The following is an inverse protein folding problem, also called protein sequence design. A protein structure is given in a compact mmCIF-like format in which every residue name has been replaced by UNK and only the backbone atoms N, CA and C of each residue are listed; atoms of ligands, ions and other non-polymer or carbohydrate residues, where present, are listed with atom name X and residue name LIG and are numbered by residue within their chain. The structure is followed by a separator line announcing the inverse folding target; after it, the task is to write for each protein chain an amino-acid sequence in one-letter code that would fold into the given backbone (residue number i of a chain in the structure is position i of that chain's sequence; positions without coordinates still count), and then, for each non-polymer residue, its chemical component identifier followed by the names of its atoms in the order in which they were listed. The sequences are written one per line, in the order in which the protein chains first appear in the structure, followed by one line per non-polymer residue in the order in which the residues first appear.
data_IF_897435768036
#
_entry.id   IF_897435768036
#
_cell.length_a   1.000
_cell.length_b   1.000
_cell.length_c   1.000
_cell.angle_alpha   90.00
_cell.angle_beta   90.00
_cell.angle_gamma   90.00
#
_symmetry.space_group_name_H-M   'P 1'
#
loop_
_entity.id
_entity.type
_entity.pdbx_description
1 polymer ?
#
# COMPACT_ATOMS: atom_id res chain seq x y z
N UNK A 1 -5.03 -2.99 -33.47
CA UNK A 1 -3.89 -3.18 -32.56
C UNK A 1 -3.64 -3.74 -31.87
N UNK A 2 -2.28 -5.15 -31.69
CA UNK A 2 -2.62 -5.58 -30.46
C UNK A 2 -2.36 -4.83 -29.37
N UNK A 3 -3.20 -4.71 -27.81
CA UNK A 3 -2.80 -4.24 -26.87
C UNK A 3 -1.40 -4.94 -26.18
N UNK A 4 -0.72 -3.94 -25.24
CA UNK A 4 0.24 -4.26 -24.78
C UNK A 4 -0.41 -4.66 -23.57
N UNK A 5 0.59 -5.85 -23.01
CA UNK A 5 -0.01 -6.54 -21.47
C UNK A 5 1.43 -5.42 -20.22
N UNK A 6 0.42 -5.30 -19.43
CA UNK A 6 1.57 -4.49 -18.29
C UNK A 6 1.09 -4.98 -17.36
N UNK A 7 2.49 -4.56 -16.19
CA UNK A 7 2.03 -4.95 -14.04
C UNK A 7 0.98 -3.57 -14.24
N UNK A 8 0.21 -4.02 -13.52
CA UNK A 8 -0.77 -3.06 -12.53
C UNK A 8 -1.05 -3.52 -11.16
N UNK A 9 -1.68 -2.74 -10.72
CA UNK A 9 -1.83 -2.28 -9.38
C UNK A 9 -3.41 -2.11 -9.22
N UNK A 10 -4.58 -2.59 -8.08
CA UNK A 10 -5.67 -1.94 -8.35
C UNK A 10 -5.54 -1.15 -7.05
N UNK A 11 -6.17 -0.16 -6.74
CA UNK A 11 -5.93 0.90 -5.69
C UNK A 11 -7.00 1.86 -5.85
N UNK A 12 -8.13 1.28 -5.03
CA UNK A 12 -9.49 1.94 -4.75
C UNK A 12 -9.17 3.30 -4.19
N UNK A 13 -7.63 3.73 -3.07
CA UNK A 13 -7.08 4.93 -2.48
C UNK A 13 -7.15 5.98 -3.91
N UNK A 14 -6.98 5.55 -4.74
CA UNK A 14 -6.83 6.57 -6.15
C UNK A 14 -8.21 6.52 -6.65
N UNK A 15 -8.86 7.86 -6.98
CA UNK A 15 -10.20 8.17 -7.47
C UNK A 15 -9.92 7.83 -9.20
N UNK A 16 -8.82 7.84 -9.42
CA UNK A 16 -8.61 7.78 -10.85
C UNK A 16 -7.50 6.78 -11.46
N UNK A 17 -6.95 6.50 -12.91
CA UNK A 17 -5.81 5.69 -12.89
C UNK A 17 -5.15 6.74 -13.63
N UNK A 18 -3.95 5.78 -13.12
CA UNK A 18 -2.28 6.35 -13.95
C UNK A 18 -1.83 5.33 -14.51
N UNK A 19 -1.47 6.02 -15.80
CA UNK A 19 -0.32 5.32 -16.60
C UNK A 19 1.52 5.85 -16.08
N UNK A 20 2.61 5.22 -15.96
CA UNK A 20 3.64 5.17 -15.71
C UNK A 20 4.13 6.22 -17.12
N UNK A 21 4.86 7.55 -16.67
CA UNK A 21 5.76 7.94 -17.89
C UNK A 21 6.26 7.06 -19.11
N UNK A 22 6.76 6.12 -18.62
CA UNK A 22 7.75 5.23 -19.22
C UNK A 22 6.54 4.66 -20.13
N UNK A 23 5.77 3.99 -19.58
CA UNK A 23 4.98 2.95 -20.31
C UNK A 23 3.49 4.05 -21.31
N UNK A 24 3.62 5.25 -20.94
CA UNK A 24 2.64 6.23 -22.03
C UNK A 24 3.91 6.51 -23.42
N UNK A 25 5.28 7.09 -23.04
CA UNK A 25 6.06 6.80 -24.01
C UNK A 25 6.10 5.59 -25.00
N UNK A 26 6.26 4.59 -24.58
CA UNK A 26 6.15 3.35 -25.15
C UNK A 26 4.78 3.28 -26.31
N UNK A 27 3.84 3.41 -25.32
CA UNK A 27 2.45 3.35 -25.95
C UNK A 27 2.15 4.84 -27.09
N UNK A 28 3.10 6.10 -27.19
CA UNK A 28 3.16 7.41 -27.97
C UNK A 28 1.89 8.06 -27.13
N UNK A 29 1.53 7.97 -26.18
CA UNK A 29 0.53 8.88 -25.82
C UNK A 29 1.40 10.02 -25.95
N UNK A 30 -0.12 11.15 -26.23
CA UNK A 30 0.37 12.57 -26.54
C UNK A 30 -0.83 13.49 -25.25
N UNK A 31 -0.17 13.33 -24.17
CA UNK A 31 -0.64 14.22 -23.03
C UNK A 31 -1.52 15.54 -23.47
N UNK A 32 -2.36 15.87 -22.99
CA UNK A 32 -3.36 17.15 -23.01
C UNK A 32 -3.12 18.25 -22.46
N UNK A 33 -2.86 17.96 -21.25
CA UNK A 33 -2.96 18.87 -20.12
C UNK A 33 -2.12 18.64 -18.60
N UNK A 34 -1.72 19.57 -18.33
CA UNK A 34 -0.98 19.06 -17.17
C UNK A 34 -2.33 19.90 -15.88
N UNK A 35 -1.70 18.55 -14.63
CA UNK A 35 -2.61 18.69 -13.40
C UNK A 35 -2.04 18.01 -12.35
N UNK A 36 -2.56 18.50 -11.03
CA UNK A 36 -1.95 18.52 -10.05
C UNK A 36 -2.81 17.05 -9.48
N UNK A 37 -1.95 16.50 -8.96
CA UNK A 37 -2.60 14.79 -7.94
C UNK A 37 -2.56 15.17 -6.86
N UNK A 38 -2.82 14.14 -5.80
CA UNK A 38 -3.17 14.35 -4.68
C UNK A 38 -2.04 13.02 -4.08
N UNK A 39 -1.01 12.96 -3.12
CA UNK A 39 -1.33 11.52 -2.82
C UNK A 39 -1.58 11.40 -1.51
N UNK A 40 -0.75 10.51 -0.71
CA UNK A 40 -0.72 10.62 1.07
C UNK A 40 -0.54 11.70 1.73
N UNK A 41 0.16 12.11 1.80
CA UNK A 41 1.45 13.85 2.32
C UNK A 41 1.43 14.67 1.41
N UNK A 42 1.59 14.52 -0.14
CA UNK A 42 1.96 15.76 -0.41
C UNK A 42 0.55 15.39 -1.89
N UNK A 43 1.47 16.24 -2.91
CA UNK A 43 0.71 16.70 -4.27
C UNK A 43 2.21 16.73 -5.33
N UNK A 44 1.83 15.67 -6.44
CA UNK A 44 2.45 15.64 -7.50
C UNK A 44 1.77 16.03 -8.73
N UNK A 45 2.57 16.21 -10.01
CA UNK A 45 2.28 16.83 -11.27
C UNK A 45 2.41 15.66 -12.10
N UNK A 46 0.94 15.25 -12.82
CA UNK A 46 0.22 14.77 -13.59
C UNK A 46 0.47 14.94 -14.88
N UNK A 47 0.47 14.23 -16.14
CA UNK A 47 -0.36 14.82 -17.27
C UNK A 47 -1.15 14.32 -17.76
N UNK A 48 -2.15 14.68 -18.19
CA UNK A 48 -3.70 13.79 -18.62
C UNK A 48 -3.62 13.39 -19.67
N UNK A 49 -3.83 11.84 -20.10
CA UNK A 49 -4.48 11.93 -21.59
C UNK A 49 -5.45 10.92 -21.79
N UNK A 50 -6.32 11.28 -23.01
CA UNK A 50 -7.71 10.62 -23.47
C UNK A 50 -8.11 9.67 -24.07
N UNK A 51 -8.69 8.98 -23.53
CA UNK A 51 -9.63 8.09 -24.43
C UNK A 51 -8.77 6.60 -23.99
N UNK A 52 -8.04 6.19 -23.36
CA UNK A 52 -7.44 4.99 -23.17
C UNK A 52 -8.50 3.89 -22.64
N UNK A 53 -8.38 2.65 -23.90
CA UNK A 53 -8.86 1.65 -23.63
C UNK A 53 -8.05 0.44 -23.21
N UNK A 54 -8.26 -0.14 -21.62
CA UNK A 54 -8.33 -1.41 -20.99
C UNK A 54 -8.78 -2.30 -21.24
N UNK A 55 -7.83 -3.75 -21.26
CA UNK A 55 -8.63 -4.64 -20.77
C UNK A 55 -8.45 -5.44 -19.95
N UNK A 56 -9.07 -5.36 -19.32
CA UNK A 56 -9.63 -5.90 -17.97
C UNK A 56 -10.48 -7.06 -17.08
N UNK A 57 -9.80 -7.86 -16.68
CA UNK A 57 -10.91 -8.81 -16.00
C UNK A 57 -11.82 -9.79 -17.43
N UNK A 58 -11.17 -9.56 -18.87
CA UNK A 58 -12.04 -10.31 -19.93
C UNK A 58 -12.77 -9.08 -20.60
N UNK A 59 -12.89 -8.17 -19.85
CA UNK A 59 -13.85 -6.86 -20.20
C UNK A 59 -13.09 -5.50 -20.75
N UNK A 60 -12.95 -4.99 -21.84
CA UNK A 60 -12.61 -3.77 -22.29
C UNK A 60 -13.56 -2.41 -22.03
N UNK A 61 -12.76 -1.69 -21.24
CA UNK A 61 -13.27 -0.42 -20.73
C UNK A 61 -12.59 0.43 -21.33
N UNK A 62 -13.41 1.77 -21.88
CA UNK A 62 -12.86 2.78 -22.26
C UNK A 62 -13.00 3.75 -21.12
N UNK A 63 -12.03 4.47 -20.44
CA UNK A 63 -11.59 5.59 -19.82
C UNK A 63 -11.53 6.83 -20.58
N UNK A 64 -12.26 7.81 -20.08
CA UNK A 64 -12.76 9.30 -21.03
C UNK A 64 -11.15 10.08 -20.37
N UNK A 65 -10.55 9.62 -19.59
CA UNK A 65 -9.26 9.94 -18.93
C UNK A 65 -8.43 9.44 -18.28
N UNK A 66 -6.71 9.25 -18.02
CA UNK A 66 -6.01 8.65 -17.18
C UNK A 66 -4.73 9.97 -16.89
N UNK A 67 -4.29 9.47 -15.66
CA UNK A 67 -2.87 10.61 -15.33
C UNK A 67 -1.66 9.89 -16.13
N UNK A 68 -0.97 10.65 -16.18
CA UNK A 68 0.49 10.26 -16.89
C UNK A 68 1.03 10.79 -15.36
N UNK A 69 2.05 10.07 -14.92
CA UNK A 69 2.79 10.38 -13.50
C UNK A 69 4.12 9.57 -13.73
N UNK A 70 5.41 9.84 -12.72
CA UNK A 70 6.30 9.02 -12.18
C UNK A 70 6.19 8.13 -11.05
N UNK A 71 6.16 6.85 -11.60
CA UNK A 71 6.01 5.71 -10.74
C UNK A 71 7.17 4.95 -9.93
N UNK A 72 8.23 5.80 -9.81
CA UNK A 72 9.27 4.97 -9.87
C UNK A 72 9.54 4.66 -8.38
N UNK A 73 9.37 6.08 -7.70
CA UNK A 73 9.07 5.67 -6.43
C UNK A 73 8.63 4.67 -5.41
N UNK A 74 7.11 4.58 -6.10
CA UNK A 74 6.08 3.57 -6.09
C UNK A 74 6.60 1.75 -6.44
N UNK A 75 7.28 1.82 -7.89
CA UNK A 75 8.22 1.02 -7.95
C UNK A 75 9.11 0.25 -7.05
N UNK A 76 10.10 1.05 -6.40
CA UNK A 76 11.21 1.29 -5.74
C UNK A 76 10.52 0.32 -4.25
N UNK A 77 9.68 0.84 -3.80
CA UNK A 77 8.88 0.59 -2.99
C UNK A 77 8.27 -0.90 -2.38
N UNK A 78 7.61 -1.04 -4.01
CA UNK A 78 6.92 -2.39 -4.17
C UNK A 78 8.60 -3.60 -4.74
N UNK A 79 9.68 -3.32 -4.81
CA UNK A 79 10.72 -3.56 -5.82
C UNK A 79 10.59 -4.54 -6.51
N UNK A 80 9.42 -3.99 -7.72
CA UNK A 80 9.24 -4.54 -9.07
C UNK A 80 8.76 -2.77 -10.13
N UNK A 81 8.80 -2.72 -11.05
CA UNK A 81 8.22 -1.99 -12.26
C UNK A 81 6.38 -1.72 -11.84
N UNK A 82 6.09 -0.78 -11.63
CA UNK A 82 4.86 -0.49 -11.78
C UNK A 82 4.32 0.29 -13.06
N UNK A 83 3.86 0.00 -14.13
CA UNK A 83 3.20 0.72 -14.85
C UNK A 83 2.19 1.55 -15.37
N UNK A 84 1.53 0.54 -14.11
CA UNK A 84 -0.18 1.49 -13.88
C UNK A 84 -0.82 1.27 -12.83
N UNK A 85 -1.50 2.23 -12.16
CA UNK A 85 -2.26 1.89 -11.34
C UNK A 85 -3.51 1.83 -11.69
N UNK A 86 -4.76 1.04 -11.54
CA UNK A 86 -5.87 1.10 -12.02
C UNK A 86 -6.57 1.57 -10.41
N UNK A 87 -7.51 2.65 -11.07
CA UNK A 87 -8.27 3.49 -9.59
C UNK A 87 -9.83 3.14 -9.73
N UNK A 88 -10.04 3.50 -9.21
CA UNK A 88 -11.61 3.90 -9.17
C UNK A 88 -12.58 3.88 -10.01
N UNK A 89 -12.02 4.82 -11.01
CA UNK A 89 -12.60 4.72 -12.31
C UNK A 89 -12.54 3.39 -12.86
N UNK A 90 -11.66 2.65 -12.73
CA UNK A 90 -11.68 1.25 -13.08
C UNK A 90 -12.89 -0.13 -12.87
N UNK A 91 -13.05 0.45 -11.68
CA UNK A 91 -13.78 -0.36 -10.63
C UNK A 91 -15.30 0.15 -10.57
N UNK A 92 -15.45 1.26 -10.91
CA UNK A 92 -16.98 2.04 -10.81
C UNK A 92 -17.69 1.14 -12.12
N UNK A 93 -19.08 0.84 -11.91
CA UNK A 93 -19.86 0.01 -12.30
C UNK A 93 -19.87 -1.08 -12.41
N UNK A 94 -18.75 -2.02 -11.79
CA UNK A 94 -18.77 -3.06 -11.12
C UNK A 94 -18.60 -3.66 -9.64
N UNK A 95 -18.88 -5.00 -9.76
CA UNK A 95 -19.19 -5.32 -8.32
C UNK A 95 -17.54 -6.55 -8.76
N UNK A 96 -16.45 -6.30 -7.64
CA UNK A 96 -15.31 -7.09 -7.92
C UNK A 96 -15.31 -8.09 -6.66
N UNK A 97 -15.43 -8.90 -6.62
CA UNK A 97 -14.66 -10.04 -6.00
C UNK A 97 -13.23 -10.35 -5.43
N UNK A 98 -12.85 -10.36 -4.37
CA UNK A 98 -11.24 -10.26 -4.48
C UNK A 98 -11.07 -11.33 -3.11
N UNK A 99 -10.62 -12.88 -3.86
CA UNK A 99 -9.79 -13.75 -3.15
C UNK A 99 -8.64 -13.64 -2.84
N UNK A 100 -7.89 -13.05 -1.71
CA UNK A 100 -6.54 -13.12 -1.98
C UNK A 100 -5.84 -13.97 -1.60
N UNK A 101 -5.95 -15.29 -0.51
CA UNK A 101 -5.59 -16.90 -0.08
C UNK A 101 -5.02 -17.40 -1.64
N UNK A 102 -6.18 -16.93 -2.34
CA UNK A 102 -5.55 -17.88 -3.67
C UNK A 102 -5.30 -16.98 -4.80
N UNK A 103 -5.33 -15.39 -4.44
CA UNK A 103 -4.74 -14.81 -5.31
C UNK A 103 -5.55 -14.73 -6.66
N UNK A 104 -7.06 -14.59 -6.48
CA UNK A 104 -8.07 -14.70 -7.61
C UNK A 104 -8.95 -12.97 -7.88
N UNK A 105 -9.43 -12.71 -8.92
CA UNK A 105 -10.51 -11.48 -8.58
C UNK A 105 -11.45 -12.23 -9.61
N UNK A 106 -12.46 -11.80 -9.03
CA UNK A 106 -13.73 -12.10 -10.73
C UNK A 106 -14.49 -10.38 -10.83
N UNK A 107 -15.05 -10.33 -11.61
CA UNK A 107 -15.94 -9.10 -12.29
C UNK A 107 -16.54 -9.18 -12.68
N UNK A 108 -17.72 -8.59 -12.04
CA UNK A 108 -18.90 -8.86 -12.22
C UNK A 108 -20.14 -7.16 -12.51
N UNK A 109 -21.02 -7.37 -12.98
CA UNK A 109 -21.99 -5.69 -13.15
C UNK A 109 -22.49 -5.70 -11.75
N UNK A 110 -22.33 -4.35 -11.54
CA UNK A 110 -22.94 -4.00 -10.22
C UNK A 110 -24.69 -4.25 -9.91
N UNK A 111 -24.24 -4.68 -8.55
CA UNK A 111 -25.52 -5.27 -7.74
C UNK A 111 -25.62 -6.58 -8.11
N UNK A 112 -24.71 -7.13 -8.75
CA UNK A 112 -24.39 -8.57 -8.80
C UNK A 112 -24.30 -9.93 -7.83
N UNK A 113 -24.21 -8.81 -6.59
CA UNK A 113 -24.08 -9.54 -5.19
C UNK A 113 -24.90 -9.28 -4.06
N UNK A 114 -25.81 -9.75 -3.26
CA UNK A 114 -26.46 -9.43 -2.50
C UNK A 114 -25.92 -9.33 -0.52
N UNK A 115 -25.01 -10.37 -1.05
CA UNK A 115 -24.51 -10.93 0.30
C UNK A 115 -25.38 -11.77 0.73
N UNK A 116 -24.95 -13.24 1.06
CA UNK A 116 -25.72 -13.97 1.73
C UNK A 116 -24.93 -14.63 3.30
N UNK A 117 -25.63 -15.18 3.54
CA UNK A 117 -25.23 -15.35 5.40
C UNK A 117 -23.67 -15.48 5.79
N UNK A 118 -23.15 -15.27 6.60
CA UNK A 118 -21.61 -14.59 6.82
C UNK A 118 -20.82 -13.71 6.11
N UNK A 119 -21.51 -12.76 5.13
CA UNK A 119 -21.22 -11.41 4.67
C UNK A 119 -22.04 -10.44 5.56
N UNK A 120 -20.85 -9.30 6.25
CA UNK A 120 -21.36 -8.43 6.64
C UNK A 120 -21.44 -7.61 5.40
N UNK A 121 -22.25 -6.17 5.45
CA UNK A 121 -22.74 -5.24 4.19
C UNK A 121 -22.24 -4.04 5.28
N UNK A 122 -21.13 -3.15 4.57
CA UNK A 122 -20.92 -2.02 5.10
C UNK A 122 -20.97 -0.74 4.37
N UNK A 123 -21.29 -0.18 4.58
CA UNK A 123 -21.57 1.42 3.12
C UNK A 123 -20.11 1.78 3.00
N UNK A 124 -20.13 1.95 1.33
CA UNK A 124 -18.87 2.89 1.15
C UNK A 124 -19.65 4.43 0.50
N UNK A 125 -18.80 5.68 1.40
CA UNK A 125 -19.02 6.99 1.02
C UNK A 125 -18.32 7.39 0.25
N UNK A 126 -17.99 8.78 -0.94
CA UNK A 126 -17.17 9.25 -1.27
C UNK A 126 -16.68 10.42 -0.30
N UNK A 127 -15.68 10.21 -0.03
CA UNK A 127 -14.96 12.12 1.01
C UNK A 127 -15.44 13.10 -0.27
N UNK A 128 -14.58 14.62 -0.05
CA UNK A 128 -15.00 15.52 -0.51
C UNK A 128 -13.96 15.45 -1.83
N UNK A 129 -12.72 14.86 -1.87
CA UNK A 129 -12.17 14.41 -3.18
C UNK A 129 -11.85 13.05 -3.53
N UNK A 130 -13.01 12.63 -3.70
CA UNK A 130 -13.36 11.18 -4.36
C UNK A 130 -12.96 10.27 -3.37
N UNK A 131 -12.39 10.52 -2.06
CA UNK A 131 -11.78 9.05 -1.79
C UNK A 131 -12.90 8.24 -1.13
N UNK A 132 -12.52 6.63 -1.27
CA UNK A 132 -13.33 5.83 -0.96
C UNK A 132 -13.47 5.61 0.33
N UNK A 133 -14.47 6.05 0.94
CA UNK A 133 -14.55 5.83 2.51
C UNK A 133 -15.47 4.49 2.93
N UNK A 134 -14.84 4.10 4.13
CA UNK A 134 -15.45 2.78 5.21
C UNK A 134 -15.11 3.75 6.82
N UNK A 135 -16.47 3.27 7.51
CA UNK A 135 -16.34 3.10 9.09
C UNK A 135 -15.83 2.29 9.51
N UNK A 136 -14.66 2.73 10.47
CA UNK A 136 -13.40 1.63 11.21
C UNK A 136 -13.47 2.11 12.37
N UNK A 137 -13.16 1.80 13.62
CA UNK A 137 -12.63 2.02 14.81
C UNK A 137 -11.43 1.82 15.02
N UNK A 138 -10.76 1.96 15.58
CA UNK A 138 -9.46 1.98 16.16
C UNK A 138 -9.43 2.18 17.92
N UNK A 139 -8.58 1.56 18.45
CA UNK A 139 -8.64 1.53 19.99
C UNK A 139 -9.95 1.35 21.49
N UNK A 140 -10.98 0.89 20.34
CA UNK A 140 -12.39 1.09 21.07
C UNK A 140 -12.91 2.02 20.98
N UNK A 141 -12.78 3.19 20.07
CA UNK A 141 -12.58 4.95 19.84
C UNK A 141 -14.04 4.01 19.03
N UNK A 142 -15.11 5.51 18.87
CA UNK A 142 -16.20 5.70 17.88
C UNK A 142 -15.69 5.34 16.65
N UNK A 143 -16.39 4.85 15.79
CA UNK A 143 -16.25 4.88 13.80
C UNK A 143 -15.95 5.81 13.10
N UNK A 144 -15.07 5.93 12.78
CA UNK A 144 -14.73 7.21 11.58
C UNK A 144 -14.31 6.59 10.36
N UNK A 145 -14.68 7.41 9.38
CA UNK A 145 -14.29 7.37 8.12
C UNK A 145 -12.84 7.32 7.98
N UNK A 146 -12.56 6.08 7.40
CA UNK A 146 -11.13 6.09 6.47
C UNK A 146 -10.86 5.71 5.17
N UNK A 147 -10.28 5.74 4.27
CA UNK A 147 -10.15 5.80 2.72
C UNK A 147 -9.78 4.01 2.70
N UNK A 148 -10.65 3.32 2.06
CA UNK A 148 -10.54 1.79 1.89
C UNK A 148 -9.44 1.96 0.91
N UNK A 149 -8.11 1.48 0.72
CA UNK A 149 -7.13 1.28 0.40
C UNK A 149 -6.55 -0.27 -0.25
N UNK A 150 -6.98 -0.15 -1.31
CA UNK A 150 -6.09 -1.81 -1.96
C UNK A 150 -4.97 -1.23 -2.28
N UNK A 151 -4.16 -0.24 -2.55
CA UNK A 151 -2.91 0.28 -3.25
C UNK A 151 -1.87 0.30 -2.17
N UNK A 152 -2.52 0.25 -0.67
CA UNK A 152 -1.38 0.85 -0.09
C UNK A 152 -0.71 -0.75 0.65
N UNK A 153 0.69 -0.73 0.96
CA UNK A 153 1.14 -2.03 1.43
C UNK A 153 1.03 -1.78 2.96
N UNK A 154 0.74 -0.71 3.33
CA UNK A 154 0.77 -0.78 5.08
C UNK A 154 -0.81 -0.83 5.51
N UNK A 155 -0.80 -1.43 6.84
CA UNK A 155 -2.09 -2.50 7.07
C UNK A 155 -3.41 -1.29 7.80
N UNK A 156 -2.55 0.04 8.15
CA UNK A 156 -3.15 1.27 8.62
C UNK A 156 -2.26 1.89 9.17
N UNK A 157 -2.70 3.40 8.44
CA UNK A 157 -2.11 4.72 8.81
C UNK A 157 -3.63 5.62 9.00
N UNK A 158 -2.78 6.52 9.69
CA UNK A 158 -3.97 6.95 10.67
C UNK A 158 -2.71 8.66 10.71
N UNK A 159 -3.88 9.91 10.40
CA UNK A 159 -3.77 11.08 10.35
C UNK A 159 -3.21 11.54 11.90
N UNK A 160 -1.97 12.36 11.72
CA UNK A 160 -1.14 13.02 13.14
C UNK A 160 -2.33 13.28 13.82
N UNK A 161 -3.20 14.09 13.77
CA UNK A 161 -4.31 14.87 14.50
C UNK A 161 -4.90 13.97 15.26
N UNK A 162 -6.02 12.68 14.59
CA UNK A 162 -6.22 11.67 14.96
C UNK A 162 -5.46 11.16 15.86
N UNK A 163 -3.96 11.02 15.88
CA UNK A 163 -3.05 9.83 16.86
C UNK A 163 -3.04 10.62 18.41
N UNK A 164 -2.53 12.36 17.78
CA UNK A 164 -2.34 13.28 19.34
C UNK A 164 -3.91 13.41 19.85
N UNK A 165 -4.83 13.80 19.26
CA UNK A 165 -6.03 14.02 19.61
C UNK A 165 -6.57 12.87 21.22
N UNK A 166 -6.42 11.23 20.27
CA UNK A 166 -6.74 10.10 21.60
C UNK A 166 -5.31 9.80 21.87
N UNK A 167 -4.09 10.16 21.86
CA UNK A 167 -2.89 10.03 22.89
C UNK A 167 -2.88 8.47 22.48
N UNK A 168 -2.97 7.69 20.99
CA UNK A 168 -2.55 6.34 20.65
C UNK A 168 -1.11 6.58 20.75
N UNK A 169 -0.15 6.95 21.49
CA UNK A 169 1.45 6.97 21.40
C UNK A 169 1.37 6.81 23.00
N UNK A 170 0.75 6.94 23.96
CA UNK A 170 0.83 7.02 25.02
C UNK A 170 1.43 5.83 25.75
N UNK A 171 2.42 5.43 26.37
CA UNK A 171 2.73 4.40 26.46
C UNK A 171 3.20 2.89 25.41
N UNK A 172 2.91 3.34 23.95
CA UNK A 172 3.17 2.57 23.08
C UNK A 172 4.45 2.39 22.45
N UNK A 173 5.18 2.03 22.17
CA UNK A 173 6.74 1.62 21.56
C UNK A 173 6.58 2.45 20.17
N UNK A 174 7.26 3.32 20.17
CA UNK A 174 7.19 3.53 18.44
C UNK A 174 8.98 3.91 18.01
N UNK A 175 9.14 4.23 16.26
CA UNK A 175 10.00 4.16 15.90
C UNK A 175 9.46 5.29 14.40
N UNK A 176 10.71 5.62 13.73
CA UNK A 176 10.60 6.15 11.93
C UNK A 176 9.99 4.78 11.06
N UNK A 177 9.52 5.79 10.40
CA UNK A 177 9.23 4.82 9.00
C UNK A 177 9.74 5.66 8.19
N UNK A 178 9.98 5.34 6.51
CA UNK A 178 9.35 6.08 5.43
C UNK A 178 8.47 5.79 4.70
N UNK A 179 7.47 6.29 4.36
CA UNK A 179 6.46 5.97 2.89
C UNK A 179 7.02 6.29 2.05
N UNK A 180 6.59 5.47 0.64
CA UNK A 180 7.10 5.91 -0.55
C UNK A 180 5.20 5.58 -1.21
N UNK A 181 5.25 7.03 -2.05
CA UNK A 181 4.11 7.03 -2.94
C UNK A 181 4.41 7.98 -3.72
N UNK A 182 3.16 8.67 -4.91
CA UNK A 182 3.47 9.08 -5.78
C UNK A 182 4.18 10.56 -5.76
N UNK A 183 3.68 11.01 -4.37
CA UNK A 183 3.72 12.45 -4.14
C UNK A 183 5.68 12.23 -3.53
N UNK A 184 6.04 11.37 -3.45
CA UNK A 184 7.43 10.77 -3.24
C UNK A 184 7.74 10.61 -2.02
N UNK A 185 8.76 10.32 -1.06
CA UNK A 185 9.47 9.72 0.00
C UNK A 185 9.02 10.43 1.26
N UNK A 186 8.47 9.98 2.06
CA UNK A 186 7.19 11.19 3.28
C UNK A 186 8.18 10.12 4.47
N UNK A 187 8.45 10.85 5.56
CA UNK A 187 8.48 9.60 6.93
C UNK A 187 7.33 9.66 7.72
N UNK A 188 7.45 9.08 8.37
CA UNK A 188 5.97 8.73 9.39
C UNK A 188 6.48 8.22 10.57
N UNK A 189 5.83 8.26 11.57
CA UNK A 189 5.67 7.52 13.10
C UNK A 189 5.51 5.98 13.11
N UNK A 190 6.04 4.67 13.88
CA UNK A 190 5.44 3.66 13.17
C UNK A 190 5.25 3.39 14.61
N UNK A 191 4.05 2.48 15.19
CA UNK A 191 3.58 1.62 16.26
C UNK A 191 2.92 0.82 15.58
N UNK A 192 2.46 0.04 16.55
CA UNK A 192 1.30 -0.97 16.61
C UNK A 192 0.33 -1.02 17.40
N UNK A 193 -0.75 -1.02 16.41
CA UNK A 193 -2.24 -0.80 16.99
C UNK A 193 -2.99 -1.93 17.58
N UNK A 194 -3.05 -1.98 18.58
CA UNK A 194 -4.08 -3.26 19.33
C UNK A 194 -4.82 -3.94 18.57
N UNK A 195 -5.79 -2.84 18.55
CA UNK A 195 -7.17 -3.18 17.84
C UNK A 195 -8.08 -1.84 16.92
N UNK A 196 -7.80 -2.42 15.74
CA UNK A 196 -8.92 -1.76 14.89
C UNK A 196 -9.96 -2.80 14.63
N UNK A 197 -11.16 -2.64 14.42
CA UNK A 197 -12.11 -2.97 13.87
C UNK A 197 -12.65 -2.64 12.37
N UNK A 198 -13.17 -2.97 11.68
CA UNK A 198 -13.49 -2.80 9.96
C UNK A 198 -15.08 -3.79 10.07
N UNK A 199 -16.29 -3.09 10.39
CA UNK A 199 -17.76 -3.86 10.08
C UNK A 199 -17.30 -4.22 11.56
N UNK A 200 -18.22 -5.65 11.71
CA UNK A 200 -17.96 -6.66 13.00
C UNK A 200 -16.67 -7.13 13.50
N UNK A 201 -15.90 -7.04 12.88
CA UNK A 201 -14.50 -7.86 12.62
C UNK A 201 -13.54 -7.35 13.41
N UNK A 202 -12.98 -7.44 14.49
CA UNK A 202 -12.02 -7.05 15.59
C UNK A 202 -10.68 -7.51 14.49
N UNK A 203 -9.32 -6.50 14.03
CA UNK A 203 -8.06 -7.20 13.85
C UNK A 203 -7.82 -6.31 15.24
N UNK A 204 -5.95 -7.33 15.29
CA UNK A 204 -5.28 -7.06 16.55
C UNK A 204 -4.08 -6.85 15.68
N UNK A 205 -3.48 -6.43 16.91
CA UNK A 205 -1.75 -6.05 16.47
C UNK A 205 -1.37 -5.33 15.36
N UNK A 206 -2.33 -4.26 15.03
CA UNK A 206 -1.48 -3.45 13.23
C UNK A 206 -0.83 -2.74 13.07
N UNK A 207 0.54 -3.31 12.63
CA UNK A 207 1.15 -2.12 12.15
C UNK A 207 0.79 -0.80 11.50
N UNK A 208 0.39 0.27 12.12
CA UNK A 208 0.69 1.73 11.89
C UNK A 208 1.27 2.86 11.54
N UNK A 209 1.25 3.44 10.50
CA UNK A 209 2.12 4.31 10.42
C UNK A 209 1.28 5.80 10.51
N UNK A 210 2.01 7.02 11.15
CA UNK A 210 1.55 7.98 11.54
C UNK A 210 2.27 9.04 10.08
N UNK A 211 1.89 9.34 8.73
CA UNK A 211 2.96 9.96 8.40
C UNK A 211 2.56 11.70 8.61
N UNK A 212 4.39 12.58 8.43
CA UNK A 212 4.03 13.92 8.89
C UNK A 212 2.90 14.70 8.68
N UNK A 213 2.25 14.82 7.53
CA UNK A 213 1.52 15.29 7.05
C UNK A 213 0.14 14.42 6.73
N UNK A 214 -1.21 14.48 6.53
CA UNK A 214 -1.92 13.81 6.32
C UNK A 214 -3.24 15.27 5.38
N UNK A 215 -3.52 14.70 4.12
CA UNK A 215 -4.08 15.90 3.62
C UNK A 215 -5.84 15.57 3.33
N UNK A 216 -5.99 14.16 3.67
CA UNK A 216 -7.72 14.25 3.55
C UNK A 216 -8.33 15.22 4.77
N UNK A 217 -9.71 15.88 4.43
CA UNK A 217 -10.58 16.26 5.04
C UNK A 217 -11.90 15.54 5.49
N UNK A 218 -11.65 14.72 5.12
CA UNK A 218 -12.84 13.85 5.11
C UNK A 218 -12.16 12.25 5.69
N UNK A 219 -11.39 12.01 5.80
CA UNK A 219 -10.89 10.46 6.66
C UNK A 219 -9.95 10.74 7.50
N UNK A 220 -9.74 10.14 8.73
CA UNK A 220 -8.72 10.67 9.91
C UNK A 220 -7.54 9.28 9.42
N UNK A 221 -7.51 8.34 8.25
CA UNK A 221 -6.93 7.23 8.27
C UNK A 221 -6.81 6.47 7.02
N UNK A 222 -6.50 5.63 7.01
CA UNK A 222 -6.31 4.65 5.27
C UNK A 222 -6.11 3.13 6.22
N UNK A 223 -7.22 2.12 5.71
CA UNK A 223 -7.17 0.92 5.85
C UNK A 223 -6.71 0.13 4.72
N UNK A 224 -5.42 -0.23 4.85
CA UNK A 224 -4.68 -0.93 3.72
C UNK A 224 -4.57 -2.12 3.54
N UNK A 225 -4.18 -2.68 2.40
CA UNK A 225 -3.95 -4.21 2.03
C UNK A 225 -4.00 -5.39 2.89
N UNK A 226 -2.97 -5.15 3.51
CA UNK A 226 -2.69 -6.07 4.62
C UNK A 226 -3.83 -6.12 5.62
N UNK A 227 -4.57 -5.48 6.07
CA UNK A 227 -5.43 -5.35 6.83
C UNK A 227 -6.95 -5.61 6.07
N UNK A 228 -7.24 -5.52 4.98
CA UNK A 228 -8.29 -5.40 3.92
C UNK A 228 -8.03 -7.51 3.47
N UNK A 229 -7.16 -7.76 3.60
CA UNK A 229 -6.71 -9.11 3.07
C UNK A 229 -6.89 -10.10 4.51
N UNK A 230 -7.40 -9.83 5.14
CA UNK A 230 -8.07 -10.36 6.73
C UNK A 230 -9.45 -10.90 5.74
N UNK A 231 -10.04 -10.50 5.44
CA UNK A 231 -11.34 -10.96 4.53
C UNK A 231 -11.22 -11.26 3.48
N UNK A 232 -12.03 -12.20 3.35
CA UNK A 232 -13.26 -12.19 1.75
C UNK A 232 -13.71 -11.09 1.53
N UNK A 233 -13.46 -10.18 0.30
CA UNK A 233 -14.15 -9.21 0.07
C UNK A 233 -14.98 -8.92 -1.08
N UNK A 234 -15.97 -7.90 -1.50
CA UNK A 234 -16.39 -8.27 -2.62
C UNK A 234 -16.89 -6.40 -2.72
N UNK A 235 -16.49 -5.90 -3.42
CA UNK A 235 -16.39 -4.34 -3.55
C UNK A 235 -17.10 -3.51 -4.80
N UNK A 236 -18.53 -3.33 -4.88
CA UNK A 236 -19.02 -2.46 -5.51
C UNK A 236 -19.33 -0.80 -5.16
N UNK A 237 -18.62 -0.46 -6.15
CA UNK A 237 -18.52 1.39 -6.12
C UNK A 237 -19.57 2.13 -6.28
N UNK A 238 -20.01 1.59 -7.30
CA UNK A 238 -21.53 2.43 -7.81
C UNK A 238 -22.46 2.07 -6.95
N UNK A 239 -22.81 0.99 -6.77
CA UNK A 239 -23.68 0.25 -5.78
C UNK A 239 -23.24 1.01 -4.40
N UNK A 240 -22.18 1.74 -4.02
CA UNK A 240 -22.09 2.39 -2.89
C UNK A 240 -21.79 1.02 -1.68
N UNK A 241 -21.22 -0.14 -2.00
CA UNK A 241 -21.33 -1.65 -1.15
C UNK A 241 -20.06 -2.17 -0.79
N UNK A 242 -19.46 -2.60 -0.21
CA UNK A 242 -18.52 -3.23 0.63
C UNK A 242 -19.32 -4.78 1.62
N UNK A 243 -19.10 -5.54 0.81
CA UNK A 243 -19.60 -6.81 1.73
C UNK A 243 -17.97 -7.11 2.70
N UNK A 244 -17.83 -7.86 3.34
CA UNK A 244 -16.76 -8.70 3.88
C UNK A 244 -17.18 -9.51 4.83
N UNK A 245 -16.38 -11.03 4.60
CA UNK A 245 -16.10 -11.66 5.58
C UNK A 245 -14.91 -12.56 5.98
N UNK A 246 -14.75 -12.80 6.50
CA UNK A 246 -13.16 -13.09 7.85
C UNK A 246 -12.80 -13.92 6.30
N UNK A 247 -11.93 -13.93 6.10
CA UNK A 247 -11.02 -15.07 5.40
C UNK A 247 -10.81 -16.04 6.16
N UNK A 248 -10.60 -17.16 5.64
CA UNK A 248 -10.07 -18.53 6.18
C UNK A 248 -8.45 -18.13 6.64
N UNK A 249 -8.02 -18.03 5.42
CA UNK A 249 -6.41 -17.55 5.99
C UNK A 249 -6.40 -16.10 5.24
N UNK A 250 -6.01 -15.20 6.05
CA UNK A 250 -5.77 -13.79 5.66
C UNK A 250 -4.28 -13.89 5.85
N UNK A 251 -3.91 -13.10 4.20
CA UNK A 251 -2.85 -12.32 4.85
C UNK A 251 -1.64 -12.29 6.08
N UNK A 252 -0.69 -12.63 6.14
CA UNK A 252 0.20 -12.15 7.58
C UNK A 252 0.05 -10.78 7.22
N UNK A 253 0.24 -10.21 8.60
CA UNK A 253 0.12 -8.93 9.26
C UNK A 253 1.69 -8.86 9.54
N UNK A 254 2.46 -8.15 8.59
CA UNK A 254 4.16 -8.06 8.50
C UNK A 254 4.86 -6.97 9.39
N UNK A 255 5.37 -7.51 10.61
CA UNK A 255 5.84 -6.38 11.30
C UNK A 255 7.67 -6.64 10.60
N UNK A 256 8.04 -5.22 10.49
CA UNK A 256 9.61 -4.87 9.74
C UNK A 256 10.55 -5.04 11.54
N UNK A 257 11.19 -5.68 11.70
CA UNK A 257 12.31 -6.26 12.94
C UNK A 257 13.67 -5.81 12.43
N UNK A 258 13.71 -5.18 11.35
CA UNK A 258 15.09 -4.63 10.84
C UNK A 258 15.61 -3.55 10.92
N UNK A 259 14.53 -2.53 10.63
CA UNK A 259 14.32 -0.74 10.89
C UNK A 259 14.95 -0.12 9.63
N UNK A 260 14.96 -0.64 8.63
CA UNK A 260 14.92 -0.42 7.19
C UNK A 260 14.29 0.09 6.48
N UNK A 261 14.30 1.32 5.69
CA UNK A 261 13.47 1.80 4.74
C UNK A 261 14.30 1.08 3.31
N UNK A 262 14.40 0.17 2.69
CA UNK A 262 15.17 -0.19 1.49
C UNK A 262 13.96 0.57 -0.01
N UNK A 263 14.79 0.47 -1.11
CA UNK A 263 14.42 0.85 -2.46
C UNK A 263 15.21 -0.54 -2.88
N UNK A 264 14.95 -1.15 -3.76
CA UNK A 264 15.58 -1.71 -4.79
C UNK A 264 15.79 -1.09 -6.06
N UNK A 265 16.94 -1.13 -6.16
CA UNK A 265 17.77 -0.85 -7.39
C UNK A 265 18.36 -1.64 -8.17
N UNK A 266 17.59 -2.42 -9.49
CA UNK A 266 18.13 -3.75 -10.12
C UNK A 266 18.53 -4.53 -9.18
N UNK A 267 19.94 -5.23 -8.96
CA UNK A 267 20.50 -5.93 -8.11
C UNK A 267 21.16 -5.72 -6.58
N UNK A 268 20.72 -4.70 -6.39
CA UNK A 268 21.21 -3.65 -5.01
C UNK A 268 19.80 -3.15 -3.96
N UNK A 269 19.74 -3.25 -3.03
CA UNK A 269 19.07 -2.52 -1.74
C UNK A 269 19.54 -1.52 -1.03
N UNK A 270 18.94 -0.22 -1.78
CA UNK A 270 19.74 0.94 -1.16
C UNK A 270 18.63 1.04 0.56
N UNK A 271 19.48 1.47 1.13
CA UNK A 271 18.98 2.09 2.48
C UNK A 271 18.82 3.41 2.12
N UNK A 272 17.53 3.87 2.10
CA UNK A 272 16.59 4.98 1.71
C UNK A 272 16.73 5.91 3.38
N UNK A 273 16.18 4.41 4.64
CA UNK A 273 15.84 5.22 5.53
C UNK A 273 15.93 4.04 7.12
N UNK A 274 16.41 4.85 7.88
CA UNK A 274 17.02 3.94 9.17
C UNK A 274 15.67 4.57 10.51
N UNK A 275 15.14 3.42 11.01
CA UNK A 275 14.57 3.99 11.56
C UNK A 275 14.95 4.27 13.09
N UNK A 276 14.38 5.27 14.08
CA UNK A 276 15.61 5.34 15.12
C UNK A 276 14.99 4.62 16.20
N UNK A 277 15.96 3.95 16.97
CA UNK A 277 15.84 2.98 17.97
C UNK A 277 15.91 1.63 17.59
N UNK A 278 16.22 1.18 16.33
CA UNK A 278 16.13 -0.04 15.66
C UNK A 278 17.09 -0.63 15.77
N UNK A 279 17.53 -2.18 15.29
CA UNK A 279 18.61 -2.67 14.65
C UNK A 279 19.21 -1.65 13.52
N UNK A 280 18.71 -2.12 12.56
CA UNK A 280 19.80 -1.08 11.64
C UNK A 280 20.71 0.43 12.05
N UNK A 281 19.81 1.06 12.77
CA UNK A 281 20.58 2.07 13.42
C UNK A 281 21.40 1.70 14.76
N UNK A 282 21.35 0.95 15.66
CA UNK A 282 22.18 0.12 16.35
C UNK A 282 23.42 -0.42 16.08
N UNK A 283 23.33 -1.06 14.82
CA UNK A 283 24.15 -1.39 13.77
C UNK A 283 25.19 -0.50 12.89
N UNK A 284 24.92 0.36 13.13
CA UNK A 284 25.68 2.03 12.45
C UNK A 284 25.56 1.92 11.13
N UNK A 285 24.07 0.98 10.44
CA UNK A 285 23.85 1.84 8.84
C UNK A 285 23.08 3.01 8.93
N UNK A 286 23.63 3.87 7.79
CA UNK A 286 23.13 4.95 6.94
C UNK A 286 22.51 4.64 5.96
N UNK A 287 21.64 6.09 6.12
CA UNK A 287 21.41 6.06 4.79
C UNK A 287 22.01 6.41 3.54
N UNK A 288 22.05 5.93 2.48
CA UNK A 288 22.86 5.45 1.21
C UNK A 288 23.84 4.77 1.21
N UNK A 289 23.43 3.58 2.06
CA UNK A 289 24.45 2.18 2.62
C UNK A 289 23.88 1.23 1.89
N UNK A 290 24.06 0.44 0.83
CA UNK A 290 24.09 -0.03 0.19
C UNK A 290 24.11 -2.28 0.06
N UNK A 291 23.07 -2.81 0.60
CA UNK A 291 22.99 -4.34 0.70
C UNK A 291 23.11 -5.25 -0.41
N UNK A 292 24.15 -5.92 -1.07
CA UNK A 292 24.54 -6.44 -1.95
C UNK A 292 24.00 -8.34 -1.69
N UNK A 293 23.92 -8.81 -0.57
CA UNK A 293 23.77 -9.68 0.04
C UNK A 293 22.89 -9.95 1.28
N UNK A 294 22.32 -10.92 0.98
CA UNK A 294 21.28 -11.51 2.20
C UNK A 294 21.28 -12.60 2.83
N UNK A 295 21.97 -13.07 3.96
CA UNK A 295 22.67 -14.46 4.44
C UNK A 295 23.26 -15.16 3.38
N UNK A 296 24.28 -14.69 2.73
CA UNK A 296 24.99 -15.45 1.38
C UNK A 296 24.62 -15.30 0.32
N UNK A 297 22.67 -14.85 0.42
CA UNK A 297 22.47 -14.93 -1.65
C UNK A 297 22.52 -13.60 -1.91
N UNK A 298 22.82 -13.25 -2.99
CA UNK A 298 22.29 -11.59 -3.97
C UNK A 298 21.28 -11.10 -3.58
N UNK A 299 21.70 -10.02 -3.60
CA UNK A 299 20.33 -9.53 -4.33
C UNK A 299 19.99 -9.11 -5.58
N UNK A 300 18.97 -9.73 -6.19
CA UNK A 300 18.59 -10.01 -8.12
C UNK A 300 16.97 -9.47 -8.07
N UNK A 301 17.18 -9.29 -9.49
CA UNK A 301 15.65 -8.96 -10.25
C UNK A 301 14.38 -9.80 -9.81
N UNK A 302 14.56 -11.12 -9.02
CA UNK A 302 13.71 -11.94 -8.00
C UNK A 302 13.47 -11.78 -6.99
N UNK A 303 14.08 -10.60 -6.05
CA UNK A 303 14.21 -10.47 -4.93
C UNK A 303 12.84 -10.30 -4.47
N UNK A 304 11.73 -9.57 -5.28
CA UNK A 304 10.55 -9.37 -4.99
C UNK A 304 9.53 -10.75 -4.98
N UNK A 305 10.13 -11.46 -6.33
CA UNK A 305 8.90 -12.09 -6.57
C UNK A 305 8.83 -13.78 -5.62
N UNK A 306 9.96 -13.89 -4.98
CA UNK A 306 10.16 -15.05 -4.27
C UNK A 306 9.95 -14.78 -2.69
N UNK A 307 10.71 -15.59 -1.53
CA UNK A 307 10.95 -15.48 -0.20
C UNK A 307 12.30 -14.69 0.35
N UNK A 308 12.83 -14.01 -0.78
CA UNK A 308 14.48 -13.51 -0.02
C UNK A 308 14.20 -12.10 0.33
N UNK A 309 13.02 -11.43 -0.11
CA UNK A 309 12.29 -10.48 0.71
C UNK A 309 12.10 -10.30 2.54
N UNK A 310 11.34 -11.29 2.45
CA UNK A 310 10.76 -12.18 3.95
C UNK A 310 11.38 -11.43 5.19
N UNK A 311 13.69 -11.69 4.86
CA UNK A 311 14.69 -11.71 5.91
C UNK A 311 14.03 -10.24 7.25
N UNK A 312 13.39 -9.65 6.38
CA UNK A 312 13.22 -8.57 7.65
C UNK A 312 11.99 -8.40 8.34
N UNK A 313 10.81 -9.23 7.74
CA UNK A 313 10.04 -9.41 8.80
C UNK A 313 10.01 -11.26 9.81
N UNK A 314 11.22 -11.63 9.80
CA UNK A 314 11.62 -12.83 10.72
C UNK A 314 11.31 -12.51 11.92
N UNK A 315 11.53 -13.87 12.74
CA UNK A 315 11.14 -13.42 14.29
C UNK A 315 11.77 -12.59 14.99
N UNK A 316 11.90 -11.70 15.83
CA UNK A 316 12.86 -11.45 16.78
C UNK A 316 13.52 -12.16 17.52
N UNK A 317 15.34 -11.52 17.33
CA UNK A 317 16.33 -12.80 17.84
C UNK A 317 17.13 -13.33 16.53
N UNK A 318 15.96 -13.42 15.76
CA UNK A 318 17.51 -13.83 13.92
C UNK A 318 18.47 -13.06 13.51
N UNK A 319 19.38 -13.49 13.88
CA UNK A 319 20.72 -13.29 13.21
C UNK A 319 20.71 -13.28 11.24
N UNK A 320 20.86 -12.03 10.87
CA UNK A 320 20.49 -12.08 9.47
C UNK A 320 22.33 -11.59 9.06
N UNK A 321 22.85 -11.78 8.40
CA UNK A 321 24.26 -11.71 7.54
C UNK A 321 24.03 -10.54 6.64
N UNK A 322 24.86 -9.16 6.33
CA UNK A 322 24.14 -8.20 5.36
C UNK A 322 25.78 -8.35 4.83
N UNK A 323 25.63 -8.20 3.33
CA UNK A 323 26.86 -8.10 2.74
C UNK A 323 26.58 -6.73 2.25
N UNK A 324 27.53 -5.72 2.48
CA UNK A 324 27.65 -3.90 1.77
C UNK A 324 28.28 -4.10 0.74
N UNK A 325 28.51 -3.10 -0.21
CA UNK A 325 28.98 -2.83 -1.67
C UNK A 325 30.52 -2.76 -1.33
N UNK A 326 31.07 -2.53 0.08
CA UNK A 326 32.18 -2.55 0.14
C UNK A 326 32.94 -4.13 0.79
N UNK A 327 31.73 -4.87 0.36
CA UNK A 327 32.12 -6.20 0.91
C UNK A 327 31.95 -6.74 1.98
N UNK A 328 31.96 -5.75 2.92
CA UNK A 328 31.80 -5.60 4.15
C UNK A 328 30.41 -6.54 4.97
N UNK A 329 30.68 -7.64 5.89
CA UNK A 329 29.55 -8.86 5.99
C UNK A 329 29.05 -8.32 7.58
N UNK A 330 28.35 -7.67 7.80
CA UNK A 330 27.71 -7.52 9.43
C UNK A 330 26.36 -8.13 9.19
N UNK A 331 26.58 -8.62 10.52
CA UNK A 331 25.14 -9.24 11.55
C UNK A 331 24.58 -8.28 11.98
N UNK A 332 22.99 -8.25 11.71
CA UNK A 332 21.69 -7.66 12.40
C UNK A 332 21.39 -8.36 12.89
N UNK A 333 21.13 -8.13 14.72
CA UNK A 333 20.14 -8.74 15.30
C UNK A 333 18.67 -8.56 15.08
N UNK A 334 17.58 -9.19 14.36
CA UNK A 334 16.47 -8.62 14.71
C UNK A 334 15.58 -8.46 15.98
N UNK A 335 14.94 -7.15 16.22
CA UNK A 335 14.08 -7.15 17.49
C UNK A 335 12.58 -5.87 16.90
N UNK A 336 12.00 -6.64 18.01
CA UNK A 336 10.76 -5.30 18.04
C UNK A 336 11.47 -3.80 18.50
N UNK A 337 11.38 -2.83 17.94
CA UNK A 337 11.77 -1.57 17.63
C UNK A 337 10.49 -0.85 17.66
N UNK A 338 9.01 -1.06 17.25
CA UNK A 338 8.14 -0.56 17.50
C UNK A 338 6.84 -1.02 17.75
#
# INVERSE_FOLDING_TARGET
MAGLSVGAIIDSGSAASIISSSLATKLGLSPTEKRTVRGVSGRASALLARNIEIKFGGERRRLPSVFIADLKAVSSALGRPVEMVLGEDMLAERCVAFDFANRRLSVGATGGFAGEKGWERVSLIHGSNRELLVDASVMDLANMPMVFDLGSSTALMLAPSYVSDHRLLQGVRQSTAAIGGIDGITSATTFITDRVKLGKVPIRAAPTLSPTTWLSTSAVGSIGLPLIAQFDVVLDVSAGQLWLRPAQRGLPMLEDHSGFGLALTKDELHVVHVAKNSPAAQSGWGVGDGILAINGRDIDSSYTFDHHWRWRFMKPGTIVALKDHLGRTRDLCLADYY
#
